data_IF_070207427010
#
_entry.id   IF_070207427010
#
_cell.length_a   1.000
_cell.length_b   1.000
_cell.length_c   1.000
_cell.angle_alpha   90.00
_cell.angle_beta   90.00
_cell.angle_gamma   90.00
#
_symmetry.space_group_name_H-M   'P 1'
#
loop_
_entity.id
_entity.type
_entity.pdbx_description
1 polymer ?
#
# COMPACT_ATOMS: atom_id res chain seq x y z
N UNK A 1 -10.68 -6.63 -3.13
CA UNK A 1 -10.20 -7.76 -2.93
C UNK A 1 -10.98 -7.85 -1.05
N UNK A 2 -11.19 -8.95 -0.52
CA UNK A 2 -10.68 -9.30 0.86
C UNK A 2 -9.61 -8.89 1.46
N UNK A 3 -9.21 -9.24 3.09
CA UNK A 3 -8.38 -8.16 3.67
C UNK A 3 -7.15 -9.43 2.98
N UNK A 4 -7.25 -10.36 2.99
CA UNK A 4 -5.76 -11.23 2.81
C UNK A 4 -5.00 -10.79 1.63
N UNK A 5 -5.95 -10.77 0.39
CA UNK A 5 -5.33 -10.12 -0.72
C UNK A 5 -5.05 -8.45 -0.65
N UNK A 6 -5.37 -7.90 -0.03
CA UNK A 6 -4.96 -6.30 -0.13
C UNK A 6 -3.39 -6.53 0.44
N UNK A 7 -3.54 -7.38 2.37
CA UNK A 7 -2.45 -7.76 3.26
C UNK A 7 -1.48 -8.23 2.16
N UNK A 8 -1.53 -8.95 0.91
CA UNK A 8 -0.37 -9.88 -0.07
C UNK A 8 -0.04 -8.69 -1.23
N UNK A 9 -0.68 -7.81 -1.36
CA UNK A 9 -0.67 -6.91 -2.52
C UNK A 9 0.27 -5.35 -1.96
N UNK A 10 -0.11 -5.57 -0.94
CA UNK A 10 0.30 -4.24 0.06
C UNK A 10 2.43 -4.94 0.05
N UNK A 11 2.55 -6.23 0.94
CA UNK A 11 3.70 -6.24 0.60
C UNK A 11 4.18 -6.19 -0.42
N UNK A 12 3.78 -7.05 -1.78
CA UNK A 12 4.55 -6.85 -2.62
C UNK A 12 4.61 -5.74 -3.67
N UNK A 13 3.91 -4.64 -3.24
CA UNK A 13 4.68 -3.33 -3.46
C UNK A 13 5.63 -2.51 -3.02
N UNK A 14 5.13 -2.80 -1.49
CA UNK A 14 6.71 -2.48 -0.50
C UNK A 14 7.88 -3.22 -0.52
N UNK A 15 8.00 -4.39 -1.19
CA UNK A 15 9.34 -4.91 -0.93
C UNK A 15 10.46 -4.28 -1.79
N UNK A 16 10.23 -3.47 -2.98
CA UNK A 16 11.34 -2.83 -3.71
C UNK A 16 11.92 -1.37 -2.78
N UNK A 17 10.31 -1.15 -1.81
CA UNK A 17 10.94 0.53 -1.15
C UNK A 17 11.46 -0.25 -0.25
N UNK A 18 11.67 -1.03 0.53
CA UNK A 18 12.42 -1.74 1.56
C UNK A 18 13.77 -1.95 1.05
N UNK A 19 13.90 -2.87 -0.03
CA UNK A 19 15.24 -2.66 0.08
C UNK A 19 16.39 -1.38 -0.58
N UNK A 20 15.96 -0.71 -1.24
CA UNK A 20 15.96 0.56 -1.26
C UNK A 20 16.55 0.86 0.22
N UNK A 21 15.27 1.48 0.96
CA UNK A 21 15.35 2.31 1.91
C UNK A 21 16.57 1.30 3.18
N UNK A 22 16.39 0.36 3.19
CA UNK A 22 17.64 -0.85 4.01
C UNK A 22 18.73 -0.45 3.33
N UNK A 23 19.18 -0.46 1.69
CA UNK A 23 20.14 0.01 1.18
C UNK A 23 21.11 1.22 1.20
N UNK A 24 20.45 2.47 1.87
CA UNK A 24 20.89 3.66 2.31
C UNK A 24 20.71 3.57 4.03
N UNK A 25 20.87 2.06 4.34
CA UNK A 25 21.28 2.30 6.05
C UNK A 25 20.49 2.61 6.60
N UNK A 26 18.75 2.61 6.87
CA UNK A 26 18.33 3.36 7.45
C UNK A 26 16.83 2.23 8.02
N UNK A 27 17.01 0.95 8.12
CA UNK A 27 16.55 -0.42 8.54
C UNK A 27 15.26 -0.06 9.61
N UNK A 28 15.43 0.80 10.35
CA UNK A 28 14.08 0.60 10.94
C UNK A 28 13.10 1.50 10.17
N UNK A 29 13.94 2.21 8.96
CA UNK A 29 12.82 3.28 8.50
C UNK A 29 12.26 2.34 7.31
N UNK A 30 13.03 1.60 6.65
CA UNK A 30 12.06 0.27 5.92
C UNK A 30 11.46 -0.53 6.48
N UNK A 31 11.50 -0.77 8.15
CA UNK A 31 10.48 -1.10 8.71
C UNK A 31 9.22 -0.27 9.24
N UNK A 32 9.55 0.56 9.22
CA UNK A 32 8.43 1.51 9.93
C UNK A 32 7.31 1.81 8.78
N UNK A 33 8.25 1.99 7.51
CA UNK A 33 7.44 2.12 6.68
C UNK A 33 6.60 0.69 5.92
N UNK A 34 7.00 -0.66 5.73
CA UNK A 34 6.50 -1.53 5.78
C UNK A 34 4.93 -1.71 6.54
N UNK A 35 5.10 -1.57 7.97
CA UNK A 35 4.04 -1.59 9.08
C UNK A 35 3.04 -0.58 8.44
N UNK A 36 3.38 0.54 8.69
CA UNK A 36 2.23 1.92 7.56
C UNK A 36 1.63 1.16 6.59
N UNK A 37 2.07 0.45 5.61
CA UNK A 37 1.78 0.27 4.12
C UNK A 37 0.75 -0.92 4.96
N UNK A 38 1.54 -2.09 5.51
CA UNK A 38 0.56 -2.89 5.54
C UNK A 38 -0.88 -2.80 6.93
N UNK A 39 0.15 -2.19 7.19
CA UNK A 39 -1.19 -2.28 8.73
C UNK A 39 -2.10 -1.25 8.39
N UNK A 40 -2.27 -0.13 7.27
CA UNK A 40 -2.99 0.64 6.76
C UNK A 40 -3.50 0.26 5.67
N UNK A 41 -3.10 -0.83 5.08
CA UNK A 41 -3.89 -1.79 3.70
C UNK A 41 -5.18 -1.93 3.51
N UNK A 42 -6.01 -1.60 5.03
CA UNK A 42 -7.57 -1.40 4.64
C UNK A 42 -7.97 -0.04 4.92
N UNK A 43 -7.38 1.04 4.78
CA UNK A 43 -7.65 2.20 5.33
C UNK A 43 -9.11 2.71 3.98
N UNK A 44 -8.98 2.71 3.11
CA UNK A 44 -9.65 3.02 1.99
C UNK A 44 -11.15 2.37 2.08
N UNK A 45 -10.95 0.77 2.31
CA UNK A 45 -12.24 0.30 2.93
C UNK A 45 -12.83 0.51 3.80
N UNK A 46 -12.59 1.26 5.28
CA UNK A 46 -13.18 1.74 6.27
C UNK A 46 -14.37 2.83 5.76
N UNK A 47 -14.36 3.21 4.66
CA UNK A 47 -15.40 4.02 4.06
C UNK A 47 -17.00 3.30 4.04
N UNK A 48 -16.79 2.08 3.89
CA UNK A 48 -17.68 1.18 4.04
C UNK A 48 -18.97 1.06 5.79
N UNK A 49 -18.07 1.73 6.32
CA UNK A 49 -18.40 2.28 7.95
C UNK A 49 -18.97 3.25 8.34
N UNK A 50 -18.34 4.76 7.05
CA UNK A 50 -18.82 5.74 6.93
C UNK A 50 -19.98 6.11 6.54
N UNK A 51 -20.82 6.35 7.30
CA UNK A 51 -22.00 6.83 6.89
C UNK A 51 -22.17 8.11 5.30
N UNK A 52 -23.21 8.55 4.33
CA UNK A 52 -22.61 9.21 3.38
C UNK A 52 -21.42 8.94 2.32
N UNK A 53 -20.61 8.19 3.23
CA UNK A 53 -19.37 7.84 1.92
C UNK A 53 -19.92 6.61 0.69
N UNK A 54 -19.89 7.16 -0.24
CA UNK A 54 -19.84 5.84 -1.26
C UNK A 54 -18.67 4.82 -1.62
N UNK A 55 -19.02 3.46 -1.04
CA UNK A 55 -17.59 2.71 -0.79
C UNK A 55 -17.13 2.68 -3.01
N UNK A 56 -15.67 2.78 -3.23
CA UNK A 56 -14.81 2.95 -4.13
C UNK A 56 -15.50 4.51 -4.73
N UNK A 57 -15.60 5.34 -3.71
CA UNK A 57 -15.69 6.53 -4.16
C UNK A 57 -14.26 7.72 -3.36
N UNK A 58 -14.42 8.83 -2.72
CA UNK A 58 -13.53 9.62 -2.63
C UNK A 58 -12.51 8.60 -2.16
N UNK A 59 -12.22 8.26 -1.00
CA UNK A 59 -11.54 6.99 -0.73
C UNK A 59 -10.39 6.10 -1.32
N UNK A 60 -10.86 6.15 -3.08
CA UNK A 60 -10.37 4.77 -3.82
C UNK A 60 -9.70 5.63 -4.90
N UNK A 61 -8.95 6.98 -4.46
CA UNK A 61 -8.61 7.48 -5.80
C UNK A 61 -7.32 7.80 -5.45
N UNK A 62 -6.64 8.72 -6.46
CA UNK A 62 -5.13 9.43 -6.32
C UNK A 62 -5.00 10.65 -5.16
N UNK A 63 -5.97 11.23 -5.22
CA UNK A 63 -5.85 11.83 -4.50
C UNK A 63 -5.94 11.90 -2.94
N UNK A 64 -6.56 10.77 -2.48
CA UNK A 64 -6.92 10.57 -1.39
C UNK A 64 -5.55 9.55 -1.16
N UNK A 65 -4.45 8.81 -2.13
CA UNK A 65 -3.49 8.40 -1.89
C UNK A 65 -2.82 9.63 -1.43
N UNK A 66 -3.04 10.75 -2.07
CA UNK A 66 -1.81 12.30 -1.76
C UNK A 66 -1.81 12.49 -0.45
N UNK A 67 -3.19 12.56 0.05
CA UNK A 67 -3.64 13.75 1.15
C UNK A 67 -3.21 12.68 2.31
N UNK A 68 -3.22 10.94 2.30
CA UNK A 68 -2.75 10.36 3.01
C UNK A 68 -1.53 10.41 3.26
N UNK A 69 -0.38 10.15 1.60
CA UNK A 69 0.81 10.73 1.84
C UNK A 69 0.99 11.84 2.57
N UNK A 70 0.37 12.78 2.31
CA UNK A 70 0.88 14.20 3.20
C UNK A 70 0.41 14.28 4.27
N UNK A 71 -0.36 13.48 5.11
CA UNK A 71 -0.47 13.54 6.53
C UNK A 71 0.51 12.69 7.29
N UNK A 72 1.13 11.38 6.79
CA UNK A 72 1.71 10.60 7.13
C UNK A 72 3.38 11.41 6.57
N UNK A 73 3.48 11.94 6.11
CA UNK A 73 4.55 12.69 5.78
C UNK A 73 5.01 13.90 6.55
N UNK A 74 3.57 14.65 6.80
CA UNK A 74 3.58 15.78 8.05
C UNK A 74 4.16 15.42 8.95
N UNK A 75 3.64 14.26 9.30
CA UNK A 75 3.35 13.45 10.90
C UNK A 75 4.86 13.16 11.06
N UNK A 76 5.78 12.38 10.32
CA UNK A 76 7.45 12.41 9.91
C UNK A 76 7.49 13.15 10.18
N UNK A 77 7.62 14.40 9.54
CA UNK A 77 8.46 15.50 9.63
C UNK A 77 8.70 16.16 11.03
N UNK A 78 7.21 16.07 11.64
CA UNK A 78 6.86 16.56 12.99
C UNK A 78 7.64 16.05 14.50
N UNK A 79 7.75 14.26 13.97
CA UNK A 79 8.31 13.42 15.50
C UNK A 79 10.07 13.22 14.71
N UNK A 80 10.51 13.37 13.79
CA UNK A 80 11.96 13.25 13.79
C UNK A 80 12.58 13.71 12.34
N UNK A 81 12.20 14.75 11.67
CA UNK A 81 12.38 15.28 10.40
C UNK A 81 12.64 14.51 9.17
N UNK A 82 13.37 15.02 8.03
CA UNK A 82 12.81 14.57 7.15
C UNK A 82 13.30 13.27 6.58
N UNK A 83 14.16 12.56 7.16
CA UNK A 83 13.88 11.08 6.52
C UNK A 83 12.44 10.01 7.42
N UNK A 84 11.95 10.13 8.53
CA UNK A 84 10.64 9.97 8.61
C UNK A 84 9.65 10.81 7.86
N UNK A 85 9.59 11.66 7.76
CA UNK A 85 9.40 12.78 6.89
C UNK A 85 8.67 11.44 5.46
N UNK A 86 9.93 11.31 4.53
CA UNK A 86 10.16 10.77 3.03
C UNK A 86 9.16 9.55 3.25
N UNK A 87 9.58 8.74 4.27
CA UNK A 87 9.22 7.83 4.49
C UNK A 87 8.02 7.22 4.70
N UNK A 88 7.28 8.53 5.67
CA UNK A 88 6.21 8.24 6.37
C UNK A 88 5.04 8.99 4.85
N UNK A 89 5.57 9.57 4.08
CA UNK A 89 4.81 9.82 2.96
C UNK A 89 4.81 9.22 1.80
N UNK A 90 5.84 8.72 1.36
CA UNK A 90 6.07 7.01 0.34
C UNK A 90 5.12 6.47 0.94
N UNK A 91 5.03 5.62 1.98
CA UNK A 91 4.45 5.10 2.62
C UNK A 91 3.03 4.96 2.66
N UNK A 92 2.86 6.65 3.04
CA UNK A 92 1.19 6.76 3.16
C UNK A 92 0.82 6.91 1.80
N UNK A 93 0.86 7.13 0.55
CA UNK A 93 0.76 7.14 -0.98
C UNK A 93 0.45 5.87 -0.96
N UNK A 94 2.11 4.56 -1.20
CA UNK A 94 1.76 3.70 -1.25
C UNK A 94 0.55 2.48 -0.88
N UNK A 95 0.60 2.82 0.53
CA UNK A 95 -0.71 2.04 0.87
C UNK A 95 -1.92 2.31 0.31
N UNK A 96 -2.32 3.14 -0.20
CA UNK A 96 -3.42 3.58 -0.76
C UNK A 96 -3.16 2.82 -1.84
N UNK A 97 -2.14 3.30 -2.74
CA UNK A 97 -2.05 2.72 -3.98
C UNK A 97 -2.22 0.85 -4.57
N UNK A 98 -1.54 0.87 -3.42
CA UNK A 98 -1.57 -1.11 -3.19
C UNK A 98 -2.65 -1.34 -3.50
N UNK A 99 -3.71 -0.83 -2.38
CA UNK A 99 -5.37 -0.85 -2.02
C UNK A 99 -6.00 -0.82 -3.20
N UNK A 100 -5.59 0.20 -4.05
CA UNK A 100 -6.39 0.51 -5.12
C UNK A 100 -6.06 -0.91 -6.25
N UNK A 101 -4.42 -1.10 -6.24
CA UNK A 101 -4.01 -2.20 -6.97
C UNK A 101 -5.11 -3.76 -6.87
N UNK A 102 -5.13 -3.99 -5.63
CA UNK A 102 -5.59 -5.36 -5.34
C UNK A 102 -7.19 -4.73 -5.77
N UNK A 103 -8.44 -3.97 -5.84
CA UNK A 103 -9.41 -3.72 -6.05
C UNK A 103 -9.36 -3.36 -7.64
N UNK A 104 -8.18 -3.40 -8.93
CA UNK A 104 -8.19 -3.06 -9.87
C UNK A 104 -8.53 -4.53 -10.25
N UNK A 105 -7.60 -5.76 -9.79
CA UNK A 105 -7.67 -7.12 -9.79
C UNK A 105 -9.27 -7.71 -10.06
N UNK A 106 -10.37 -7.17 -9.23
CA UNK A 106 -11.39 -7.56 -9.18
C UNK A 106 -12.78 -6.97 -10.35
N UNK A 107 -13.69 -7.78 -10.58
CA UNK A 107 -14.48 -7.10 -11.91
C UNK A 107 -14.98 -6.14 -10.91
N UNK A 108 -15.29 -5.49 -9.48
CA UNK A 108 -15.76 -4.17 -9.25
C UNK A 108 -15.54 -3.29 -9.57
N UNK A 109 -13.67 -3.12 -9.57
CA UNK A 109 -13.08 -1.98 -10.40
C UNK A 109 -12.82 -0.59 -9.54
N UNK A 110 -12.34 0.12 -10.03
CA UNK A 110 -12.21 1.57 -9.22
C UNK A 110 -11.98 3.04 -10.30
N UNK A 111 -12.44 3.88 -9.53
CA UNK A 111 -12.35 5.28 -10.65
C UNK A 111 -11.22 6.26 -10.04
N UNK A 112 -10.14 6.10 -10.59
CA UNK A 112 -8.78 6.23 -9.14
C UNK A 112 -9.10 7.70 -9.59
N UNK A 113 -9.28 8.39 -10.54
CA UNK A 113 -9.45 9.90 -11.17
C UNK A 113 -10.28 10.38 -10.90
N UNK A 114 -11.41 10.04 -10.17
CA UNK A 114 -13.29 10.55 -10.43
C UNK A 114 -12.27 11.76 -8.74
N UNK A 115 -13.31 12.64 -8.89
CA UNK A 115 -14.19 13.16 -10.15
C UNK A 115 -13.90 14.20 -11.15
N UNK A 116 -12.40 13.89 -11.22
CA UNK A 116 -11.66 15.01 -12.54
C UNK A 116 -12.47 13.81 -13.50
N UNK A 117 -12.36 12.15 -13.51
CA UNK A 117 -12.61 11.76 -15.05
C UNK A 117 -13.33 10.09 -13.77
N UNK A 118 -14.29 9.75 -14.53
CA UNK A 118 -15.26 8.65 -14.22
C UNK A 118 -14.78 7.16 -15.15
N UNK A 119 -13.47 7.76 -15.47
CA UNK A 119 -13.01 6.29 -16.20
C UNK A 119 -12.57 4.97 -15.00
N UNK A 120 -13.83 3.65 -15.61
CA UNK A 120 -13.51 3.01 -14.65
C UNK A 120 -12.25 2.01 -15.14
N UNK A 121 -11.45 1.74 -14.00
CA UNK A 121 -10.57 0.14 -14.24
C UNK A 121 -10.33 -0.68 -13.71
N UNK A 122 -10.52 -1.88 -14.38
CA UNK A 122 -10.47 -3.15 -14.31
C UNK A 122 -9.85 -4.30 -14.90
N UNK A 123 -9.20 -5.28 -14.63
CA UNK A 123 -8.28 -6.23 -15.07
C UNK A 123 -9.39 -7.48 -15.19
N UNK A 124 -10.24 -7.56 -14.39
CA UNK A 124 -11.31 -8.95 -13.94
C UNK A 124 -10.61 -10.17 -13.89
N UNK A 125 -9.24 -9.99 -13.25
CA UNK A 125 -8.65 -11.34 -12.79
C UNK A 125 -9.31 -12.76 -11.62
N UNK A 126 -10.08 -11.80 -11.12
CA UNK A 126 -10.56 -12.76 -9.93
C UNK A 126 -11.47 -11.89 -8.69
N UNK A 127 -12.70 -12.60 -9.04
CA UNK A 127 -13.73 -11.98 -7.65
C UNK A 127 -13.20 -11.91 -6.37
N UNK A 128 -13.53 -10.89 -5.77
CA UNK A 128 -12.75 -10.19 -4.31
C UNK A 128 -13.63 -11.90 -3.50
N UNK A 129 -14.47 -11.92 -3.75
CA UNK A 129 -14.82 -13.66 -2.88
C UNK A 129 -14.12 -14.45 -3.12
N UNK A 130 -13.08 -14.88 -4.08
CA UNK A 130 -12.41 -16.12 -4.02
C UNK A 130 -11.20 -15.88 -3.48
N UNK A 131 -11.42 -17.54 -2.17
CA UNK A 131 -10.31 -16.88 -1.16
C UNK A 131 -8.92 -17.94 -1.82
N UNK A 132 -9.14 -18.70 -2.67
CA UNK A 132 -7.67 -18.90 -3.12
C UNK A 132 -7.11 -17.96 -3.51
N UNK A 133 -7.62 -16.80 -4.60
CA UNK A 133 -7.02 -15.69 -5.22
C UNK A 133 -6.16 -14.93 -4.35
N UNK A 134 -6.86 -14.72 -2.77
CA UNK A 134 -6.78 -13.44 -1.77
C UNK A 134 -5.36 -14.31 -0.77
N UNK A 135 -5.39 -15.47 -0.65
CA UNK A 135 -4.60 -16.28 0.23
C UNK A 135 -3.14 -16.51 -0.78
N UNK A 136 -3.44 -16.58 -2.06
CA UNK A 136 -2.50 -16.71 -3.16
C UNK A 136 -1.18 -15.33 -3.22
N UNK A 137 -2.49 -14.73 -3.41
CA UNK A 137 -1.93 -13.00 -3.15
C UNK A 137 -1.05 -13.06 -1.55
N UNK A 138 -1.14 -13.17 -0.67
CA UNK A 138 -1.21 -13.26 0.90
C UNK A 138 0.36 -13.81 0.79
N UNK A 139 0.59 -14.82 0.24
CA UNK A 139 1.17 -16.13 0.68
C UNK A 139 2.54 -15.44 -0.61
N UNK A 140 2.41 -15.05 -1.80
CA UNK A 140 3.32 -14.48 -2.55
C UNK A 140 3.83 -13.39 -2.11
N UNK A 141 3.08 -12.98 -1.71
CA UNK A 141 3.07 -11.28 -0.95
C UNK A 141 3.97 -11.25 0.42
N UNK A 142 3.92 -12.37 0.80
CA UNK A 142 5.41 -12.42 2.32
C UNK A 142 6.67 -13.57 1.70
N UNK A 143 6.41 -14.18 0.69
CA UNK A 143 7.48 -14.89 0.18
C UNK A 143 8.24 -13.42 -0.70
N UNK A 144 7.74 -12.92 -1.27
CA UNK A 144 8.05 -11.48 -1.82
C UNK A 144 8.94 -10.97 -0.69
N UNK A 145 8.41 -9.74 0.11
CA UNK A 145 8.76 -9.53 1.17
C UNK A 145 9.68 -10.32 2.59
N UNK A 146 9.91 -11.29 2.58
CA UNK A 146 11.03 -12.23 3.16
C UNK A 146 12.05 -11.98 2.06
N UNK A 147 11.79 -12.54 1.11
CA UNK A 147 13.25 -12.45 0.09
C UNK A 147 13.85 -10.54 -0.42
N UNK A 148 12.84 -9.70 -0.27
CA UNK A 148 13.16 -8.03 0.30
C UNK A 148 14.03 -8.03 1.23
N UNK A 149 13.37 -8.45 2.49
CA UNK A 149 14.48 -8.21 3.32
C UNK A 149 15.63 -8.73 3.67
N UNK A 150 15.75 -10.12 3.28
CA UNK A 150 17.16 -11.31 3.00
C UNK A 150 18.14 -10.09 2.05
N UNK A 151 17.71 -9.63 0.84
CA UNK A 151 18.59 -9.13 -0.39
C UNK A 151 18.47 -7.29 0.37
N UNK A 152 17.60 -6.90 1.45
CA UNK A 152 18.65 -5.65 1.81
C UNK A 152 19.32 -5.90 2.64
N UNK A 153 19.21 -6.72 4.05
CA UNK A 153 20.09 -7.61 4.73
C UNK A 153 21.83 -7.60 3.86
N UNK A 154 21.65 -8.71 3.07
CA UNK A 154 22.88 -8.87 2.10
C UNK A 154 23.53 -7.08 1.57
N UNK A 155 23.26 -6.41 1.22
CA UNK A 155 23.52 -4.99 1.07
C UNK A 155 23.90 -4.43 2.08
N UNK A 156 22.98 -4.35 3.03
CA UNK A 156 23.85 -3.56 4.44
C UNK A 156 25.09 -4.31 5.00
N UNK A 157 25.14 -5.38 4.79
CA UNK A 157 26.41 -5.84 5.62
C UNK A 157 27.46 -6.24 4.61
N UNK A 158 27.80 -4.95 3.27
CA UNK A 158 28.24 -4.82 2.27
C UNK A 158 29.14 -3.40 2.65
N UNK A 159 28.01 -2.45 3.33
CA UNK A 159 28.78 -1.08 3.38
C UNK A 159 29.12 -0.86 4.74
#
# INVERSE_FOLDING_TARGET
>A
MHRPGHYGTALICYAPIAVIVMALGVVEMAVAGGAIVVGGAMLPDYDQRVPGISHRGPTHTVWFALAVGAVLGGAGALIGGVIPAVVGGVSGVLLVLAHLLADVLTPMGIRPFAPVRDTRYTLDVGKAANPVANYALLVVGILVAGTALYAGRMLTSLS
#
